data_IF_914294073516
#
_entry.id   IF_914294073516
#
_cell.length_a   1.000
_cell.length_b   1.000
_cell.length_c   1.000
_cell.angle_alpha   90.00
_cell.angle_beta   90.00
_cell.angle_gamma   90.00
#
_symmetry.space_group_name_H-M   'P 1'
#
loop_
_entity.id
_entity.type
_entity.pdbx_description
1 polymer ?
#
# COMPACT_ATOMS: atom_id res chain seq x y z
N UNK A 1 18.64 -12.54 -36.51
CA UNK A 1 17.91 -11.85 -36.03
C UNK A 1 18.08 -12.16 -34.55
N UNK A 2 19.25 -11.57 -33.61
CA UNK A 2 18.73 -11.80 -32.16
C UNK A 2 18.07 -10.76 -31.82
N UNK A 3 17.05 -11.39 -31.34
CA UNK A 3 16.09 -10.14 -30.10
C UNK A 3 16.92 -9.73 -29.34
N UNK A 4 16.60 -8.29 -29.38
CA UNK A 4 17.30 -7.58 -27.57
C UNK A 4 16.44 -8.51 -26.47
N UNK A 5 17.76 -8.23 -25.63
CA UNK A 5 17.94 -8.94 -24.43
C UNK A 5 16.68 -8.02 -23.44
N UNK A 6 16.63 -8.65 -22.58
CA UNK A 6 15.39 -7.92 -21.46
C UNK A 6 16.26 -7.05 -20.97
N UNK A 7 17.48 -6.86 -20.76
CA UNK A 7 18.25 -6.10 -20.06
C UNK A 7 17.85 -4.35 -21.04
N UNK A 8 18.40 -5.08 -22.33
CA UNK A 8 18.12 -3.41 -23.20
C UNK A 8 16.90 -3.17 -23.45
N UNK A 9 15.31 -4.13 -22.86
CA UNK A 9 14.16 -4.02 -23.48
C UNK A 9 13.68 -2.95 -22.27
N UNK A 10 14.30 -3.55 -21.10
CA UNK A 10 14.21 -1.91 -19.82
C UNK A 10 15.21 -1.13 -19.82
N UNK A 11 16.21 -0.92 -20.29
CA UNK A 11 16.98 -0.11 -21.30
C UNK A 11 16.22 0.91 -21.30
N UNK A 12 15.69 0.55 -22.47
CA UNK A 12 14.80 1.45 -23.81
C UNK A 12 13.85 2.16 -22.89
N UNK A 13 12.87 1.65 -22.07
CA UNK A 13 12.17 1.91 -21.73
C UNK A 13 12.28 2.76 -20.73
N UNK A 14 12.96 2.91 -19.69
CA UNK A 14 13.70 3.24 -19.07
C UNK A 14 14.02 4.81 -19.24
N UNK A 15 14.59 4.85 -19.88
CA UNK A 15 15.27 6.22 -21.10
C UNK A 15 13.38 6.94 -21.70
N UNK A 16 13.03 6.18 -22.40
CA UNK A 16 11.69 6.49 -22.95
C UNK A 16 10.87 7.02 -21.44
N UNK A 17 10.75 6.62 -20.35
CA UNK A 17 9.98 6.85 -19.36
C UNK A 17 10.46 7.81 -18.48
N UNK A 18 12.05 8.40 -18.61
CA UNK A 18 12.52 9.34 -18.15
C UNK A 18 12.38 11.00 -19.66
N UNK A 19 12.49 10.25 -20.64
CA UNK A 19 12.10 11.64 -21.63
C UNK A 19 10.43 11.90 -21.19
N UNK A 20 9.70 11.30 -21.16
CA UNK A 20 8.14 11.69 -20.41
C UNK A 20 8.28 12.65 -19.54
N UNK A 21 8.87 12.14 -18.11
CA UNK A 21 8.99 12.84 -16.78
C UNK A 21 9.66 13.99 -17.32
N UNK A 22 10.71 13.98 -18.02
CA UNK A 22 11.19 15.54 -17.96
C UNK A 22 10.24 16.20 -19.09
N UNK A 23 9.33 15.95 -19.67
CA UNK A 23 8.47 16.92 -21.02
C UNK A 23 7.55 17.02 -19.41
N UNK A 24 6.62 15.86 -19.01
CA UNK A 24 5.88 16.81 -17.79
C UNK A 24 6.30 18.00 -16.44
N UNK A 25 7.52 17.59 -16.38
CA UNK A 25 8.01 18.34 -15.12
C UNK A 25 8.73 20.02 -15.55
N UNK A 26 8.65 19.89 -17.01
CA UNK A 26 9.12 20.98 -18.02
C UNK A 26 10.71 21.09 -17.75
N UNK A 27 10.80 20.40 -17.51
CA UNK A 27 12.93 20.12 -17.91
C UNK A 27 13.42 20.16 -19.26
N UNK A 28 12.40 19.60 -19.91
CA UNK A 28 12.40 19.21 -21.60
C UNK A 28 11.16 20.22 -22.06
N UNK A 29 11.61 21.40 -22.85
CA UNK A 29 11.18 21.96 -23.43
C UNK A 29 10.83 21.72 -24.78
N UNK A 30 9.64 21.14 -25.44
CA UNK A 30 9.52 20.61 -26.97
C UNK A 30 9.11 22.00 -28.06
N UNK A 31 9.58 22.44 -28.40
CA UNK A 31 9.80 23.58 -29.88
C UNK A 31 8.80 23.06 -30.80
N UNK A 32 8.60 22.12 -31.28
CA UNK A 32 8.66 21.50 -32.08
C UNK A 32 7.74 20.26 -33.12
N UNK A 33 6.88 20.05 -33.15
CA UNK A 33 6.69 18.04 -33.78
C UNK A 33 6.50 18.06 -35.10
N UNK A 34 6.55 16.66 -35.83
CA UNK A 34 6.51 16.51 -37.32
C UNK A 34 5.40 15.06 -36.68
N UNK A 35 4.94 14.86 -38.18
CA UNK A 35 5.00 13.24 -38.16
C UNK A 35 5.95 12.56 -39.27
N UNK A 36 6.62 11.60 -39.33
CA UNK A 36 7.40 10.82 -40.41
C UNK A 36 6.65 10.03 -41.33
N UNK A 37 5.61 9.83 -41.15
CA UNK A 37 4.58 8.86 -42.25
C UNK A 37 4.87 7.91 -41.48
N UNK A 38 5.41 7.06 -39.89
CA UNK A 38 5.39 6.34 -39.61
C UNK A 38 5.43 6.35 -37.70
N UNK A 39 6.03 7.58 -37.49
CA UNK A 39 5.55 8.22 -35.91
C UNK A 39 5.40 9.30 -35.35
N UNK A 40 5.32 10.04 -34.55
CA UNK A 40 5.72 11.45 -33.79
C UNK A 40 7.25 11.26 -34.01
N UNK A 41 7.59 12.48 -34.37
CA UNK A 41 9.19 13.07 -34.27
C UNK A 41 9.15 14.66 -33.56
N UNK A 42 10.16 14.64 -32.47
CA UNK A 42 9.92 16.12 -32.20
C UNK A 42 11.42 16.34 -31.86
N UNK A 43 11.62 18.27 -31.84
CA UNK A 43 12.91 18.47 -31.38
C UNK A 43 12.39 18.98 -30.22
N UNK A 44 13.26 19.29 -28.96
CA UNK A 44 12.86 19.83 -27.63
C UNK A 44 14.55 20.07 -27.32
N UNK A 45 14.70 21.09 -26.11
CA UNK A 45 15.71 21.25 -25.24
C UNK A 45 15.36 21.26 -23.58
N UNK A 46 16.75 21.10 -23.19
CA UNK A 46 16.55 20.56 -21.64
C UNK A 46 16.93 22.06 -21.39
N UNK A 47 16.13 22.40 -20.03
CA UNK A 47 16.17 23.79 -19.46
C UNK A 47 17.28 23.76 -18.61
N UNK A 48 18.09 22.55 -18.12
CA UNK A 48 19.30 22.63 -17.06
C UNK A 48 20.43 23.15 -17.73
N UNK A 49 21.50 23.88 -16.75
CA UNK A 49 23.08 24.81 -16.57
C UNK A 49 23.63 24.06 -17.95
N UNK A 50 23.74 22.90 -18.57
CA UNK A 50 24.07 23.31 -19.94
C UNK A 50 23.23 22.40 -20.57
N UNK A 51 21.88 22.74 -20.78
CA UNK A 51 20.53 22.42 -21.85
C UNK A 51 21.22 21.90 -23.14
N UNK A 52 21.32 20.60 -23.69
CA UNK A 52 21.37 20.07 -25.10
C UNK A 52 20.02 19.80 -25.63
N UNK A 53 20.02 20.51 -26.84
CA UNK A 53 19.05 20.47 -27.87
C UNK A 53 18.70 19.08 -27.97
N UNK A 54 17.45 18.15 -28.36
CA UNK A 54 17.61 16.66 -28.98
C UNK A 54 16.09 16.78 -30.04
N UNK A 55 16.46 15.39 -30.80
CA UNK A 55 15.59 14.84 -31.38
C UNK A 55 15.28 14.14 -31.15
N UNK A 56 13.69 13.99 -30.99
CA UNK A 56 12.89 12.41 -30.27
C UNK A 56 12.17 11.79 -32.02
N UNK A 57 12.68 10.81 -31.42
CA UNK A 57 11.80 9.75 -32.38
C UNK A 57 11.40 8.97 -31.40
N UNK A 58 10.31 8.46 -31.69
CA UNK A 58 8.43 7.64 -31.20
C UNK A 58 8.02 8.59 -30.28
N UNK A 59 7.01 7.50 -30.05
CA UNK A 59 5.73 7.77 -28.92
C UNK A 59 6.02 7.22 -28.01
N UNK A 60 5.00 7.89 -26.58
CA UNK A 60 4.98 7.34 -25.53
C UNK A 60 6.37 6.42 -24.75
N UNK A 61 6.38 4.85 -24.51
CA UNK A 61 6.86 4.32 -23.90
C UNK A 61 8.15 3.63 -25.36
N UNK A 62 8.32 4.22 -26.44
CA UNK A 62 8.65 4.02 -27.70
C UNK A 62 9.71 5.46 -27.74
N UNK A 63 9.92 6.34 -26.83
CA UNK A 63 10.79 7.91 -27.70
C UNK A 63 12.15 7.49 -26.89
N UNK A 64 12.65 7.98 -27.84
CA UNK A 64 14.12 7.83 -27.84
C UNK A 64 14.55 9.00 -27.99
N UNK A 65 16.04 9.50 -27.96
CA UNK A 65 16.94 10.79 -28.17
C UNK A 65 17.54 9.66 -29.91
N UNK A 66 17.48 10.48 -30.81
CA UNK A 66 17.84 10.27 -31.76
C UNK A 66 18.98 10.75 -32.22
N UNK A 67 19.03 12.13 -32.08
CA UNK A 67 20.15 12.85 -32.09
C UNK A 67 19.99 14.03 -30.97
N UNK A 68 21.34 14.32 -31.22
CA UNK A 68 21.72 15.57 -30.18
C UNK A 68 22.50 17.29 -30.30
N UNK A 69 22.39 18.11 -30.22
CA UNK A 69 22.51 19.53 -30.34
C UNK A 69 23.28 20.22 -29.65
N UNK A 70 24.42 21.22 -29.73
CA UNK A 70 25.07 22.08 -28.36
C UNK A 70 24.00 23.24 -28.48
N UNK A 71 22.87 23.08 -29.54
CA UNK A 71 22.08 24.62 -29.94
C UNK A 71 20.52 24.00 -29.92
N UNK A 72 19.60 24.91 -29.29
CA UNK A 72 18.26 24.83 -29.85
C UNK A 72 18.33 25.39 -31.38
N UNK A 73 18.98 26.61 -31.91
CA UNK A 73 18.98 27.16 -33.38
C UNK A 73 19.25 26.01 -33.97
N UNK A 74 20.51 25.28 -33.49
CA UNK A 74 21.24 24.01 -34.64
C UNK A 74 20.12 22.91 -34.76
N UNK A 75 19.18 22.29 -33.73
CA UNK A 75 18.17 21.34 -34.07
C UNK A 75 17.55 21.58 -34.33
N UNK A 76 16.79 22.69 -34.46
CA UNK A 76 15.63 23.25 -34.88
C UNK A 76 16.04 23.75 -36.79
N UNK A 77 17.16 24.24 -37.13
CA UNK A 77 17.36 24.24 -38.53
C UNK A 77 17.42 22.55 -39.21
N UNK A 78 18.11 21.58 -38.09
CA UNK A 78 18.34 20.25 -38.54
C UNK A 78 17.13 19.64 -39.03
N UNK A 79 15.71 20.10 -37.72
CA UNK A 79 14.53 19.45 -37.95
C UNK A 79 13.76 19.99 -38.73
N UNK A 80 13.94 21.39 -39.06
CA UNK A 80 13.11 21.82 -40.24
C UNK A 80 13.65 21.41 -41.92
N UNK A 81 14.60 21.12 -41.75
CA UNK A 81 15.42 20.73 -43.23
C UNK A 81 14.51 19.00 -43.43
N UNK A 82 14.55 18.43 -42.35
CA UNK A 82 13.99 16.95 -42.59
C UNK A 82 12.55 17.00 -42.71
N UNK A 83 11.58 17.91 -41.94
CA UNK A 83 10.23 17.84 -41.31
C UNK A 83 9.78 19.41 -41.70
N UNK A 84 10.09 19.68 -42.68
CA UNK A 84 9.38 21.19 -42.49
C UNK A 84 7.84 21.19 -43.55
N UNK A 85 7.79 20.28 -44.25
CA UNK A 85 6.36 20.46 -44.70
C UNK A 85 5.15 19.82 -43.37
N UNK A 86 6.02 18.82 -42.87
CA UNK A 86 4.48 18.74 -41.78
C UNK A 86 4.67 19.13 -40.29
N UNK A 87 5.39 19.93 -39.78
CA UNK A 87 5.96 20.33 -38.63
C UNK A 87 5.10 21.88 -38.28
N UNK A 88 4.66 20.83 -36.90
CA UNK A 88 4.33 22.01 -36.29
C UNK A 88 4.47 22.78 -35.30
N UNK A 89 5.27 24.35 -35.27
CA UNK A 89 5.35 24.92 -34.08
C UNK A 89 4.91 24.99 -33.22
N UNK A 90 5.03 25.23 -31.64
CA UNK A 90 4.17 24.96 -30.38
C UNK A 90 4.63 23.66 -30.10
N UNK A 91 4.05 23.46 -28.44
CA UNK A 91 4.30 22.68 -27.76
C UNK A 91 3.44 20.95 -28.50
N UNK A 92 3.64 19.83 -28.44
CA UNK A 92 3.42 18.82 -28.75
C UNK A 92 1.89 18.82 -28.39
N UNK A 93 0.82 18.53 -29.30
CA UNK A 93 -0.73 18.46 -28.83
C UNK A 93 -0.41 17.05 -27.95
N UNK A 94 -0.90 17.19 -26.90
CA UNK A 94 -1.02 15.98 -25.76
C UNK A 94 -1.77 15.04 -26.39
N UNK A 95 -0.99 13.65 -25.74
CA UNK A 95 -1.19 12.88 -26.79
C UNK A 95 -2.36 12.27 -26.12
N UNK A 96 -3.22 11.11 -26.39
CA UNK A 96 -5.03 10.44 -25.84
C UNK A 96 -4.82 10.56 -24.49
N UNK A 97 -3.82 10.01 -24.18
CA UNK A 97 -3.49 9.36 -22.31
C UNK A 97 -3.15 10.46 -21.74
N UNK A 98 -2.70 11.62 -22.45
CA UNK A 98 -2.03 12.94 -21.73
C UNK A 98 -3.67 13.71 -21.42
N UNK A 99 -3.84 13.96 -22.32
CA UNK A 99 -5.56 14.59 -22.49
C UNK A 99 -6.65 13.74 -21.75
N UNK A 100 -6.50 12.74 -21.99
CA UNK A 100 -7.75 11.43 -20.63
C UNK A 100 -6.46 11.64 -19.27
N UNK A 101 -5.79 11.70 -19.17
CA UNK A 101 -4.96 11.84 -17.77
C UNK A 101 -5.11 14.15 -17.39
N UNK A 102 -5.10 14.70 -18.41
CA UNK A 102 -5.56 16.08 -17.97
C UNK A 102 -6.76 16.29 -17.57
N UNK A 103 -7.73 15.90 -18.52
CA UNK A 103 -9.12 16.06 -18.34
C UNK A 103 -9.65 15.43 -16.82
N UNK A 104 -9.01 14.35 -16.80
CA UNK A 104 -9.39 13.61 -14.76
C UNK A 104 -8.38 13.94 -13.87
N UNK A 105 -7.97 15.47 -14.24
CA UNK A 105 -7.36 17.04 -13.38
C UNK A 105 -7.72 18.02 -13.34
N UNK A 106 -9.24 17.76 -14.28
CA UNK A 106 -9.81 19.55 -13.62
C UNK A 106 -10.65 19.64 -12.54
N UNK A 107 -10.41 20.51 -11.33
CA UNK A 107 -10.87 20.62 -10.52
C UNK A 107 -12.01 21.14 -10.51
N UNK A 108 -13.01 20.57 -9.76
CA UNK A 108 -14.54 21.18 -9.50
C UNK A 108 -14.28 22.50 -8.86
N UNK A 109 -14.84 23.23 -9.77
CA UNK A 109 -14.87 24.41 -9.44
C UNK A 109 -15.05 24.83 -7.73
N UNK A 110 -13.93 25.79 -7.25
CA UNK A 110 -14.30 26.23 -5.77
C UNK A 110 -15.54 27.60 -5.49
N UNK A 111 -16.38 26.60 -5.37
CA UNK A 111 -17.18 27.67 -4.06
C UNK A 111 -16.31 27.61 -3.12
N UNK A 112 -16.25 28.94 -2.72
CA UNK A 112 -15.80 29.40 -1.54
C UNK A 112 -16.10 29.34 -0.48
N UNK A 113 -15.58 28.26 0.26
CA UNK A 113 -15.84 27.89 1.32
C UNK A 113 -15.57 28.44 2.51
N UNK A 114 -16.50 28.90 3.54
CA UNK A 114 -16.20 29.96 4.90
C UNK A 114 -15.35 29.45 5.50
N UNK A 115 -14.79 30.18 6.26
CA UNK A 115 -13.69 29.82 7.16
C UNK A 115 -14.10 28.71 7.91
N UNK A 116 -13.71 27.41 7.54
CA UNK A 116 -13.82 26.43 8.78
C UNK A 116 -13.23 26.26 10.29
N UNK A 117 -14.31 25.99 11.29
CA UNK A 117 -13.67 25.93 12.14
C UNK A 117 -12.14 25.26 12.79
N UNK A 118 -10.85 25.59 13.27
CA UNK A 118 -9.99 25.49 13.58
C UNK A 118 -9.90 23.56 13.70
N UNK A 119 -9.56 22.96 12.60
CA UNK A 119 -9.43 21.20 12.66
C UNK A 119 -8.53 21.01 13.99
N UNK A 120 -8.98 20.14 14.54
CA UNK A 120 -8.43 19.76 16.09
C UNK A 120 -7.09 18.98 15.81
N UNK A 121 -6.43 19.44 16.60
CA UNK A 121 -4.82 19.22 16.66
C UNK A 121 -5.12 17.54 16.64
N UNK A 122 -3.86 17.27 15.99
CA UNK A 122 -3.52 15.90 15.69
C UNK A 122 -3.09 15.40 17.43
N UNK A 123 -3.75 14.10 17.67
CA UNK A 123 -3.08 13.37 18.94
C UNK A 123 -1.90 12.29 18.44
N UNK A 124 -1.09 12.22 19.50
CA UNK A 124 0.05 11.06 18.99
C UNK A 124 -0.39 9.68 20.46
N UNK A 125 -0.79 8.25 19.57
CA UNK A 125 -1.21 7.65 20.15
C UNK A 125 -0.17 6.73 19.95
N UNK A 126 0.06 5.27 20.71
CA UNK A 126 1.00 3.82 20.28
C UNK A 126 -0.04 3.84 18.64
N UNK A 127 1.09 2.88 17.91
CA UNK A 127 1.03 2.68 16.63
C UNK A 127 -0.18 2.21 15.82
N UNK A 128 -0.70 1.06 17.00
CA UNK A 128 -1.79 -0.06 16.69
C UNK A 128 -3.31 0.50 17.52
N UNK A 129 -3.04 1.90 17.50
CA UNK A 129 -4.53 3.06 17.57
C UNK A 129 -4.14 3.76 16.90
N UNK A 130 -3.25 4.41 15.82
CA UNK A 130 -3.45 5.20 14.98
C UNK A 130 -4.12 4.93 14.14
N UNK A 131 -4.33 6.36 13.16
CA UNK A 131 -5.41 6.26 12.18
C UNK A 131 -5.04 5.10 11.54
N UNK A 132 -6.07 4.87 10.43
CA UNK A 132 -5.95 3.73 9.21
C UNK A 132 -4.80 4.34 8.05
N UNK A 133 -4.80 5.61 7.55
CA UNK A 133 -4.38 6.13 6.88
C UNK A 133 -5.06 6.06 5.38
N UNK A 134 -3.93 6.97 4.33
CA UNK A 134 -4.19 6.42 3.01
C UNK A 134 -3.42 5.20 3.00
N UNK A 135 -4.34 3.88 2.88
CA UNK A 135 -3.66 2.78 1.85
C UNK A 135 -2.86 2.97 0.64
N UNK A 136 -3.66 3.34 -0.56
CA UNK A 136 -3.20 3.64 -1.55
C UNK A 136 -2.04 4.66 -1.95
N UNK A 137 -1.84 5.62 -1.17
CA UNK A 137 -1.08 6.40 -0.79
C UNK A 137 0.38 5.90 -0.47
N UNK A 138 0.35 5.14 0.42
CA UNK A 138 1.10 4.24 1.13
C UNK A 138 2.19 3.00 0.11
N UNK A 139 1.21 2.15 -0.16
CA UNK A 139 1.75 1.84 -1.60
C UNK A 139 2.06 2.35 -2.71
N UNK A 140 1.75 3.16 -2.93
CA UNK A 140 1.94 3.93 -3.89
C UNK A 140 4.17 4.76 -3.92
N UNK A 141 3.93 5.28 -2.47
CA UNK A 141 5.16 5.81 -2.13
C UNK A 141 6.16 4.36 -1.74
N UNK A 142 5.48 3.28 -1.51
CA UNK A 142 6.81 2.48 -1.35
C UNK A 142 6.96 1.43 -2.62
N UNK A 143 6.45 1.61 -3.84
CA UNK A 143 5.96 1.45 -4.84
C UNK A 143 7.29 2.68 -5.87
N UNK A 144 7.05 3.39 -5.59
CA UNK A 144 8.00 4.60 -5.98
C UNK A 144 9.26 4.61 -5.54
N UNK A 145 9.65 4.25 -4.02
CA UNK A 145 10.59 4.14 -3.66
C UNK A 145 11.61 2.93 -3.81
N UNK A 146 10.55 1.95 -4.05
CA UNK A 146 11.27 0.65 -4.65
C UNK A 146 11.23 0.05 -6.09
N UNK A 147 12.47 0.11 -6.64
CA UNK A 147 12.20 -0.23 -8.37
C UNK A 147 12.99 -1.49 -8.50
N UNK A 148 12.69 -2.60 -7.24
CA UNK A 148 12.88 -3.95 -7.34
C UNK A 148 11.35 -4.45 -7.47
N UNK A 149 10.43 -3.84 -6.99
CA UNK A 149 9.15 -3.73 -7.45
C UNK A 149 8.24 -3.51 -8.44
N UNK A 150 7.68 -4.17 -9.01
CA UNK A 150 6.54 -3.98 -10.53
C UNK A 150 4.94 -3.65 -9.45
N UNK A 151 4.49 -2.76 -10.09
CA UNK A 151 3.07 -2.72 -10.07
C UNK A 151 2.40 -3.53 -11.20
N UNK A 152 1.80 -4.48 -10.70
CA UNK A 152 0.76 -4.68 -12.16
C UNK A 152 -0.43 -4.78 -11.73
N UNK A 153 -1.53 -4.42 -12.66
CA UNK A 153 -3.28 -4.09 -12.66
C UNK A 153 -3.65 -5.10 -13.33
N UNK A 154 -4.80 -5.72 -12.50
CA UNK A 154 -5.65 -6.46 -13.41
C UNK A 154 -6.67 -6.14 -14.18
N UNK A 155 -6.88 -6.30 -14.59
CA UNK A 155 -8.44 -5.54 -16.09
C UNK A 155 -9.53 -4.65 -14.77
N UNK A 156 -9.28 -5.20 -13.62
CA UNK A 156 -9.93 -4.35 -12.84
C UNK A 156 -8.81 -3.27 -11.68
N UNK A 157 -9.76 -1.83 -11.84
CA UNK A 157 -9.08 -0.85 -10.74
C UNK A 157 -9.34 -1.36 -9.24
N UNK A 158 -9.88 -2.13 -8.75
CA UNK A 158 -10.37 -2.51 -7.77
C UNK A 158 -9.22 -3.43 -6.52
N UNK A 159 -7.91 -3.78 -7.47
CA UNK A 159 -7.01 -4.86 -6.77
C UNK A 159 -5.70 -4.22 -7.42
N UNK A 160 -4.37 -3.68 -6.81
CA UNK A 160 -3.15 -3.58 -6.90
C UNK A 160 -2.43 -4.71 -7.15
N UNK A 161 -1.97 -5.39 -7.53
CA UNK A 161 -0.32 -6.50 -7.16
C UNK A 161 0.99 -5.68 -7.79
N UNK A 162 1.73 -5.60 -6.43
CA UNK A 162 2.97 -5.37 -6.12
C UNK A 162 4.01 -6.82 -6.75
N UNK A 163 4.74 -7.00 -7.15
CA UNK A 163 5.83 -7.96 -7.71
C UNK A 163 7.06 -7.72 -7.38
N UNK A 164 7.77 -8.28 -6.38
CA UNK A 164 9.31 -8.19 -6.24
C UNK A 164 10.10 -9.02 -7.72
N UNK A 165 10.95 -8.39 -7.83
CA UNK A 165 11.45 -9.09 -9.06
C UNK A 165 12.10 -10.15 -9.41
N UNK A 166 12.22 -10.63 -8.08
CA UNK A 166 12.75 -12.42 -7.97
C UNK A 166 11.24 -13.36 -8.00
N UNK A 167 10.33 -12.44 -8.67
CA UNK A 167 8.78 -13.25 -8.58
C UNK A 167 8.68 -13.84 -7.68
N UNK A 168 9.14 -13.98 -6.59
CA UNK A 168 8.95 -15.01 -5.08
C UNK A 168 8.53 -14.43 -4.29
N UNK A 169 8.01 -12.86 -4.06
CA UNK A 169 7.15 -12.19 -3.54
C UNK A 169 6.51 -11.52 -3.90
N UNK A 170 5.21 -11.26 -3.10
CA UNK A 170 4.12 -10.75 -3.65
C UNK A 170 3.46 -9.79 -2.66
N UNK A 171 2.63 -8.41 -2.83
CA UNK A 171 2.02 -7.81 -2.01
C UNK A 171 0.31 -7.65 -3.19
N UNK A 172 -0.69 -8.01 -2.40
CA UNK A 172 -2.02 -7.78 -2.95
C UNK A 172 -2.47 -6.66 -1.80
N UNK A 173 -3.15 -5.61 -2.73
CA UNK A 173 -3.71 -4.93 -1.58
C UNK A 173 -5.13 -4.08 -2.71
N UNK A 174 -6.26 -4.55 -1.99
CA UNK A 174 -7.69 -4.24 -2.32
C UNK A 174 -7.75 -2.89 -1.84
N UNK A 175 -7.67 -1.81 -3.00
CA UNK A 175 -8.79 -0.50 -2.35
C UNK A 175 -9.24 -0.46 -1.96
N UNK A 176 -10.72 -0.88 -2.04
CA UNK A 176 -12.03 -0.63 -1.63
C UNK A 176 -12.49 -1.63 -0.20
N UNK A 177 -11.60 -2.57 0.27
CA UNK A 177 -11.96 -3.69 1.17
C UNK A 177 -12.83 -2.58 2.72
N UNK A 178 -13.69 -3.20 2.98
CA UNK A 178 -14.22 -2.97 3.81
C UNK A 178 -13.39 -2.89 5.50
N UNK A 179 -13.35 -2.32 6.50
CA UNK A 179 -12.90 -2.50 7.35
C UNK A 179 -12.63 -3.22 8.09
N UNK A 180 -13.45 -4.80 8.25
CA UNK A 180 -12.58 -6.02 8.70
C UNK A 180 -12.31 -6.81 7.96
N UNK A 181 -12.51 -6.52 6.40
CA UNK A 181 -12.14 -7.57 5.45
C UNK A 181 -10.42 -7.26 5.49
N UNK A 182 -10.32 -8.26 4.79
CA UNK A 182 -8.92 -8.49 4.16
C UNK A 182 -8.66 -7.34 3.17
N UNK A 183 -7.96 -6.36 3.51
CA UNK A 183 -7.24 -5.56 2.20
C UNK A 183 -5.95 -5.65 1.84
N UNK A 184 -5.37 -6.21 2.29
CA UNK A 184 -3.48 -6.70 2.38
C UNK A 184 -3.28 -8.36 2.40
N UNK A 185 -2.79 -8.59 1.37
CA UNK A 185 -1.92 -10.13 1.21
C UNK A 185 -1.08 -10.23 0.50
N UNK A 186 0.07 -10.53 1.40
CA UNK A 186 1.40 -10.67 1.61
C UNK A 186 1.70 -11.78 0.99
N UNK A 187 2.58 -12.58 -0.25
CA UNK A 187 2.76 -14.27 0.40
C UNK A 187 3.91 -13.97 -0.48
N UNK A 188 4.93 -14.78 0.09
CA UNK A 188 6.49 -15.81 -0.80
C UNK A 188 6.30 -17.08 -1.02
N UNK A 189 7.20 -17.12 -2.21
CA UNK A 189 6.88 -18.51 -2.68
C UNK A 189 8.87 -19.18 -2.76
N UNK A 190 8.65 -20.55 -3.00
CA UNK A 190 10.08 -21.17 -3.47
C UNK A 190 10.75 -20.76 -4.40
N UNK A 191 10.12 -20.52 -5.22
CA UNK A 191 9.95 -20.42 -6.67
C UNK A 191 9.06 -19.66 -7.11
N UNK A 192 9.15 -18.70 -8.41
CA UNK A 192 8.21 -18.20 -9.42
C UNK A 192 6.56 -18.62 -9.57
N UNK A 193 6.92 -19.97 -9.44
CA UNK A 193 5.18 -21.36 -9.68
C UNK A 193 5.39 -22.38 -8.95
N UNK A 194 5.69 -22.33 -7.66
CA UNK A 194 5.83 -23.25 -7.00
C UNK A 194 4.43 -22.56 -5.79
N UNK A 195 4.16 -23.37 -5.15
CA UNK A 195 3.27 -23.39 -3.56
C UNK A 195 3.60 -22.14 -3.02
N UNK A 196 3.00 -21.17 -2.00
CA UNK A 196 3.00 -20.34 -0.96
C UNK A 196 4.14 -20.98 0.01
N UNK A 197 5.10 -20.32 0.27
CA UNK A 197 5.99 -20.65 1.71
C UNK A 197 5.20 -20.06 2.68
N UNK A 198 4.92 -19.26 1.96
CA UNK A 198 4.06 -18.39 3.96
C UNK A 198 3.51 -17.07 3.09
N UNK A 199 2.19 -16.84 3.95
CA UNK A 199 1.42 -15.49 3.66
C UNK A 199 0.95 -15.15 4.95
N UNK A 200 0.48 -14.23 4.89
CA UNK A 200 0.10 -12.62 5.44
C UNK A 200 -1.04 -11.68 5.27
N UNK A 201 -1.76 -11.61 6.02
CA UNK A 201 -2.78 -10.67 5.63
C UNK A 201 -3.34 -9.94 6.79
N UNK A 202 -3.72 -8.81 6.06
CA UNK A 202 -3.94 -7.39 6.61
C UNK A 202 -5.24 -7.26 6.50
N UNK A 203 -6.60 -6.25 7.58
CA UNK A 203 -7.50 -5.92 7.71
C UNK A 203 -7.68 -4.89 7.10
N UNK A 204 -8.97 -4.00 6.12
CA UNK A 204 -8.72 -2.72 5.98
C UNK A 204 -8.40 -1.45 6.91
N UNK A 205 -8.78 -2.09 8.52
CA UNK A 205 -8.75 -0.72 9.63
C UNK A 205 -7.23 -1.26 9.99
N UNK A 206 -5.99 -1.88 9.32
CA UNK A 206 -4.57 -1.87 10.06
C UNK A 206 -4.34 -0.08 10.09
N UNK A 207 -3.62 0.20 10.83
CA UNK A 207 -3.17 1.54 10.94
C UNK A 207 -1.87 1.38 9.98
N UNK A 208 -1.56 2.68 9.63
CA UNK A 208 -0.59 3.17 8.39
C UNK A 208 0.83 3.33 9.04
N UNK A 209 1.37 3.20 10.11
CA UNK A 209 2.63 3.24 10.75
C UNK A 209 2.57 1.58 10.77
N UNK A 210 1.81 0.48 11.01
CA UNK A 210 2.11 -0.97 11.69
C UNK A 210 2.28 -1.74 10.23
N UNK A 211 1.80 -1.07 8.93
CA UNK A 211 1.78 -1.30 7.48
C UNK A 211 2.89 -0.76 7.21
N UNK A 212 3.34 0.36 7.39
CA UNK A 212 4.58 0.91 7.11
C UNK A 212 5.57 0.04 7.14
N UNK A 213 5.83 -0.14 8.40
CA UNK A 213 6.76 -0.73 9.37
C UNK A 213 6.84 -3.20 8.33
N UNK A 214 5.48 -3.36 8.32
CA UNK A 214 5.42 -4.31 7.17
C UNK A 214 6.24 -4.27 5.81
N UNK A 215 5.97 -2.48 5.35
CA UNK A 215 6.46 -2.80 3.99
C UNK A 215 8.23 -2.34 3.93
N UNK A 216 8.39 -1.62 5.17
CA UNK A 216 9.79 -1.59 5.62
C UNK A 216 10.84 -2.76 5.56
N UNK A 217 10.22 -3.85 6.17
CA UNK A 217 10.80 -5.28 6.28
C UNK A 217 10.75 -5.76 4.69
N UNK A 218 9.79 -5.74 4.11
CA UNK A 218 9.99 -6.19 2.65
C UNK A 218 11.20 -5.74 1.45
N UNK A 219 11.02 -4.36 2.16
CA UNK A 219 12.03 -3.63 1.18
C UNK A 219 13.46 -4.34 1.34
N UNK A 220 13.87 -4.78 2.75
CA UNK A 220 15.15 -5.34 3.38
C UNK A 220 15.27 -6.56 2.54
N UNK A 221 16.50 -6.53 1.69
CA UNK A 221 16.72 -7.67 0.85
C UNK A 221 17.28 -8.97 1.65
N UNK A 222 17.49 -8.51 2.94
CA UNK A 222 17.78 -9.97 4.09
C UNK A 222 16.68 -10.57 4.70
N UNK A 223 15.62 -9.41 4.55
CA UNK A 223 14.35 -10.26 5.76
C UNK A 223 13.27 -10.99 5.50
N UNK A 224 13.27 -11.52 4.16
CA UNK A 224 12.75 -12.36 3.87
C UNK A 224 13.23 -13.59 3.27
N UNK A 225 13.98 -13.96 2.95
CA UNK A 225 15.23 -15.05 2.22
C UNK A 225 15.54 -16.04 3.18
N UNK A 226 14.68 -16.08 4.42
CA UNK A 226 15.20 -17.00 5.87
C UNK A 226 14.68 -18.25 5.31
N UNK A 227 15.51 -18.85 5.04
CA UNK A 227 15.54 -20.58 5.40
C UNK A 227 14.01 -21.20 5.12
N UNK A 228 14.04 -22.14 4.18
CA UNK A 228 13.33 -22.81 3.65
C UNK A 228 12.89 -24.02 4.56
N UNK A 229 12.03 -24.17 4.92
CA UNK A 229 11.63 -25.80 5.46
C UNK A 229 11.80 -26.22 7.09
N UNK A 230 12.15 -25.12 8.04
CA UNK A 230 12.29 -25.12 9.36
C UNK A 230 10.52 -24.90 10.07
N UNK A 231 9.74 -25.80 10.70
CA UNK A 231 8.51 -25.59 11.19
C UNK A 231 8.91 -24.43 12.38
N UNK A 232 7.75 -23.50 12.82
CA UNK A 232 8.27 -22.23 14.04
C UNK A 232 8.66 -23.68 15.39
N UNK A 233 9.80 -23.10 15.76
CA UNK A 233 9.98 -23.66 16.89
C UNK A 233 9.82 -22.07 18.07
N UNK A 234 10.47 -23.36 19.59
CA UNK A 234 10.13 -21.83 20.61
C UNK A 234 11.34 -20.93 20.10
N UNK A 235 12.29 -20.88 19.83
CA UNK A 235 13.88 -19.79 19.67
C UNK A 235 12.76 -18.69 18.70
N UNK A 236 12.10 -19.05 17.30
CA UNK A 236 11.43 -18.23 16.60
C UNK A 236 10.51 -17.56 16.92
N UNK A 237 9.28 -18.18 18.31
CA UNK A 237 8.44 -17.44 19.00
C UNK A 237 9.18 -16.42 19.88
N UNK A 238 10.34 -16.99 20.75
CA UNK A 238 10.67 -16.15 21.83
C UNK A 238 11.64 -14.82 20.67
N UNK A 239 12.13 -14.86 19.70
CA UNK A 239 12.83 -13.93 18.77
C UNK A 239 11.84 -12.96 17.92
N UNK A 240 10.55 -13.55 17.85
CA UNK A 240 9.14 -12.84 17.52
C UNK A 240 8.49 -12.28 18.24
N UNK A 241 8.56 -12.02 19.81
CA UNK A 241 7.98 -11.71 20.61
C UNK A 241 8.43 -11.37 21.86
N UNK A 242 9.84 -10.96 21.59
CA UNK A 242 10.95 -10.21 22.60
C UNK A 242 10.57 -8.88 22.41
N UNK A 243 10.22 -8.20 21.62
CA UNK A 243 10.01 -6.37 21.70
C UNK A 243 9.23 -6.70 23.00
N UNK A 244 7.44 -7.56 22.56
CA UNK A 244 6.80 -7.16 23.55
C UNK A 244 6.83 -7.29 24.93
N UNK A 245 8.00 -8.27 25.17
CA UNK A 245 8.14 -9.18 26.27
C UNK A 245 9.29 -8.08 27.16
N UNK A 246 10.27 -7.10 26.49
CA UNK A 246 11.14 -6.11 26.99
C UNK A 246 9.91 -4.94 27.32
N UNK A 247 8.98 -4.89 26.02
CA UNK A 247 7.88 -3.47 26.92
C UNK A 247 7.04 -4.21 27.53
N UNK A 248 7.16 -4.73 28.25
CA UNK A 248 6.69 -5.64 29.83
C UNK A 248 5.22 -6.23 29.54
N UNK A 249 4.77 -6.40 28.12
CA UNK A 249 3.47 -6.88 27.69
C UNK A 249 3.52 -8.21 28.43
N UNK A 250 2.84 -9.30 29.25
CA UNK A 250 2.46 -10.35 29.41
C UNK A 250 2.08 -11.52 28.55
N UNK A 251 2.80 -12.50 28.46
CA UNK A 251 2.17 -13.26 28.09
C UNK A 251 1.47 -14.31 29.02
N UNK A 252 -0.03 -15.08 28.42
CA UNK A 252 -0.64 -16.63 29.13
C UNK A 252 -0.89 -17.31 28.02
N UNK A 253 -0.83 -18.62 28.88
CA UNK A 253 -1.09 -20.04 27.86
C UNK A 253 -2.58 -19.97 28.34
N UNK A 254 -3.11 -20.20 27.13
CA UNK A 254 -4.58 -20.58 27.05
C UNK A 254 -4.74 -21.58 26.14
N UNK A 255 -4.60 -22.94 27.02
CA UNK A 255 -5.11 -24.11 26.36
C UNK A 255 -3.85 -24.18 24.94
N UNK A 256 -4.12 -24.22 24.05
CA UNK A 256 -3.25 -24.19 22.65
C UNK A 256 -2.80 -22.92 22.52
N UNK A 257 -2.98 -21.73 22.87
CA UNK A 257 -2.53 -20.37 22.64
C UNK A 257 -1.54 -19.56 23.65
N UNK A 258 -0.71 -19.40 22.80
CA UNK A 258 0.05 -18.19 23.54
C UNK A 258 -0.04 -17.14 23.45
N UNK A 259 -0.38 -16.35 24.27
CA UNK A 259 -0.42 -14.76 24.08
C UNK A 259 0.08 -13.54 24.51
N UNK A 260 0.16 -12.51 23.82
CA UNK A 260 0.80 -11.67 24.46
C UNK A 260 -0.14 -10.59 24.39
N UNK A 261 -0.36 -9.35 25.23
CA UNK A 261 -1.18 -8.63 25.64
C UNK A 261 -0.99 -7.18 26.03
N UNK A 262 -1.15 -6.09 25.31
CA UNK A 262 -0.57 -4.63 25.77
C UNK A 262 -1.05 -4.51 27.70
N UNK A 263 -0.44 -3.85 28.18
CA UNK A 263 -0.51 -3.77 29.89
C UNK A 263 -2.08 -2.84 30.20
N UNK A 264 -2.68 -1.93 28.81
CA UNK A 264 -4.36 -1.96 28.93
C UNK A 264 -5.31 -3.07 28.28
N UNK A 265 -5.33 -3.97 27.70
CA UNK A 265 -5.43 -5.23 27.36
C UNK A 265 -6.39 -4.75 25.84
N UNK A 266 -5.67 -3.80 25.61
CA UNK A 266 -6.26 -3.57 23.92
C UNK A 266 -5.47 -3.98 22.45
N UNK A 267 -4.25 -4.51 23.03
CA UNK A 267 -3.77 -5.15 21.70
C UNK A 267 -2.92 -6.36 21.98
N UNK A 268 -2.99 -6.77 21.05
CA UNK A 268 -2.25 -8.86 21.74
C UNK A 268 -1.25 -9.14 20.17
N UNK A 269 -0.39 -10.38 20.40
CA UNK A 269 -0.42 -10.76 19.77
C UNK A 269 -0.21 -12.68 20.24
N UNK A 270 -0.82 -13.16 19.26
CA UNK A 270 -1.41 -14.60 19.71
C UNK A 270 -0.85 -15.91 18.61
N UNK A 271 -0.62 -16.67 19.18
CA UNK A 271 0.31 -17.89 18.39
C UNK A 271 -0.29 -19.22 18.57
N UNK A 272 -0.45 -20.11 17.75
CA UNK A 272 -1.33 -20.99 17.70
C UNK A 272 -0.26 -22.15 18.06
N UNK A 273 0.33 -22.33 18.80
CA UNK A 273 1.07 -23.78 19.25
C UNK A 273 0.45 -24.88 18.52
N UNK A 274 -0.99 -25.54 18.41
CA UNK A 274 -1.18 -26.42 18.00
C UNK A 274 -1.26 -26.69 16.65
N UNK A 275 -1.38 -25.49 15.73
CA UNK A 275 -1.42 -25.25 14.08
C UNK A 275 -0.04 -25.10 13.95
N UNK A 276 0.78 -24.83 14.75
CA UNK A 276 2.24 -24.63 14.24
C UNK A 276 2.85 -25.96 13.99
N UNK A 277 2.47 -26.92 15.10
CA UNK A 277 2.81 -28.48 15.05
C UNK A 277 2.30 -28.91 13.93
N UNK A 278 0.85 -28.80 13.37
CA UNK A 278 0.33 -29.34 11.88
C UNK A 278 0.44 -28.35 10.67
N UNK A 279 1.43 -27.81 10.18
CA UNK A 279 1.62 -26.77 9.50
C UNK A 279 1.03 -27.35 8.46
N UNK A 280 -0.49 -27.01 7.93
CA UNK A 280 -0.87 -27.00 6.64
C UNK A 280 -0.16 -25.42 5.89
N UNK A 281 -0.01 -26.09 4.30
CA UNK A 281 0.30 -24.49 4.10
C UNK A 281 -0.86 -23.63 3.94
N UNK A 282 -0.44 -22.10 4.49
CA UNK A 282 -1.63 -20.90 4.53
C UNK A 282 -2.77 -21.04 5.89
N UNK A 283 -2.63 -21.97 6.94
CA UNK A 283 -3.90 -21.33 8.40
C UNK A 283 -3.08 -20.53 8.62
N UNK A 284 -3.85 -19.56 9.55
CA UNK A 284 -3.61 -18.75 10.28
C UNK A 284 -2.88 -19.06 11.38
N UNK A 285 -1.64 -19.02 11.83
CA UNK A 285 -0.65 -19.37 12.99
C UNK A 285 -0.37 -18.38 14.07
N UNK A 286 -0.48 -16.91 13.40
CA UNK A 286 -0.01 -15.97 14.28
C UNK A 286 -1.35 -14.91 14.09
N UNK A 287 -1.98 -14.44 15.04
CA UNK A 287 -3.12 -13.50 15.05
C UNK A 287 -1.82 -12.14 15.96
N UNK A 288 -2.05 -11.10 14.93
CA UNK A 288 -2.05 -9.78 15.42
C UNK A 288 -2.79 -8.61 15.66
N UNK A 289 -3.31 -7.94 16.48
CA UNK A 289 -4.78 -7.46 16.71
C UNK A 289 -5.25 -6.12 17.88
N UNK A 290 -5.66 -5.46 17.57
CA UNK A 290 -6.08 -4.20 18.55
C UNK A 290 -7.42 -4.06 18.34
N UNK A 291 -8.09 -3.79 19.43
CA UNK A 291 -9.28 -3.44 19.74
C UNK A 291 -9.77 -4.30 20.81
N UNK A 292 -11.32 -4.69 21.22
CA UNK A 292 -11.88 -4.85 22.24
C UNK A 292 -11.50 -6.42 22.59
N UNK A 293 -10.90 -7.22 21.34
CA UNK A 293 -10.54 -8.85 21.98
C UNK A 293 -9.94 -8.84 20.41
N UNK A 294 -9.24 -10.33 20.91
CA UNK A 294 -8.93 -11.09 19.59
C UNK A 294 -10.10 -11.85 18.61
N UNK A 295 -11.34 -11.84 19.11
CA UNK A 295 -12.38 -12.41 18.55
C UNK A 295 -13.21 -11.83 17.74
N UNK A 296 -12.55 -10.22 18.14
CA UNK A 296 -13.70 -9.29 17.74
C UNK A 296 -12.58 -7.75 17.39
N UNK A 297 -11.85 -8.32 16.81
CA UNK A 297 -10.64 -6.81 16.49
C UNK A 297 -11.28 -5.59 15.76
N UNK A 298 -10.16 -4.46 16.24
CA UNK A 298 -10.72 -3.60 15.20
C UNK A 298 -10.08 -3.60 14.14
N UNK A 299 -8.71 -4.07 13.82
CA UNK A 299 -8.07 -4.56 13.00
C UNK A 299 -7.31 -5.71 13.33
N UNK A 300 -6.84 -6.40 12.75
CA UNK A 300 -6.51 -7.78 12.61
C UNK A 300 -5.24 -7.74 11.32
N UNK A 301 -3.94 -8.76 11.58
CA UNK A 301 -3.17 -9.34 11.45
C UNK A 301 -3.02 -10.77 11.31
N UNK A 302 -2.92 -11.69 10.20
CA UNK A 302 -3.14 -13.41 10.57
C UNK A 302 -1.67 -13.60 9.58
N UNK A 303 -0.67 -14.58 10.29
CA UNK A 303 0.34 -14.82 9.18
C UNK A 303 0.40 -16.54 9.50
N UNK A 304 0.88 -17.39 8.32
CA UNK A 304 0.76 -18.68 8.23
C UNK A 304 2.23 -18.81 9.13
N UNK A 305 2.59 -20.08 9.43
CA UNK A 305 3.33 -20.94 10.28
C UNK A 305 4.90 -20.71 9.82
N UNK A 306 5.14 -20.04 8.32
CA UNK A 306 6.62 -20.01 7.60
C UNK A 306 7.04 -18.71 7.85
N UNK A 307 6.19 -17.62 8.16
CA UNK A 307 6.13 -16.23 8.56
C UNK A 307 7.85 -16.12 9.04
N UNK A 308 8.04 -15.25 8.29
CA UNK A 308 9.63 -14.76 9.36
C UNK A 308 9.68 -14.30 10.20
N UNK A 309 10.38 -14.62 11.04
CA UNK A 309 10.26 -13.92 12.86
C UNK A 309 11.08 -12.94 13.14
N UNK A 310 11.46 -12.61 11.83
CA UNK A 310 12.24 -10.70 11.76
C UNK A 310 11.43 -10.37 11.55
N UNK A 311 10.17 -10.55 10.53
CA UNK A 311 9.44 -9.85 10.13
C UNK A 311 8.05 -9.78 11.31
N UNK A 312 7.84 -10.65 12.17
CA UNK A 312 6.99 -11.21 13.11
C UNK A 312 7.42 -10.13 14.46
N UNK A 313 9.16 -10.15 14.45
CA UNK A 313 9.67 -9.60 15.80
C UNK A 313 9.45 -7.60 15.17
N UNK A 314 9.80 -7.21 13.83
CA UNK A 314 9.28 -5.56 13.51
C UNK A 314 8.06 -5.14 13.74
N UNK A 315 6.81 -6.22 13.52
CA UNK A 315 5.73 -5.97 13.83
C UNK A 315 5.57 -5.71 15.58
N UNK A 316 6.25 -6.56 16.15
CA UNK A 316 5.96 -6.52 17.55
C UNK A 316 6.56 -5.35 18.46
N UNK A 317 7.93 -4.63 17.58
CA UNK A 317 8.16 -3.57 17.46
C UNK A 317 7.80 -2.41 17.54
N UNK A 318 6.83 -2.22 16.72
CA UNK A 318 5.44 -0.90 16.40
C UNK A 318 4.65 -1.34 16.84
N UNK A 319 4.01 -2.45 18.00
CA UNK A 319 2.89 -2.13 18.44
C UNK A 319 3.50 -1.39 19.71
N UNK A 320 5.16 -2.61 20.38
CA UNK A 320 5.55 -2.25 21.34
C UNK A 320 6.01 -0.74 21.81
N UNK A 321 6.48 0.32 20.50
CA UNK A 321 7.10 1.16 20.74
C UNK A 321 7.40 2.59 20.05
N UNK A 322 5.97 1.82 18.66
CA UNK A 322 5.94 2.98 17.97
C UNK A 322 5.01 3.79 18.49
N UNK A 323 4.56 5.57 17.79
CA UNK A 323 3.45 5.71 17.70
C UNK A 323 3.42 6.05 16.57
N UNK A 324 1.95 7.05 16.31
CA UNK A 324 1.10 7.40 15.00
C UNK A 324 0.55 8.52 15.22
N UNK A 325 0.03 9.11 14.67
CA UNK A 325 -0.96 9.79 14.67
C UNK A 325 -2.48 9.72 14.33
N UNK A 326 -3.69 10.10 15.74
CA UNK A 326 -5.01 9.70 15.34
C UNK A 326 -5.67 11.44 15.53
N UNK A 327 -6.38 11.62 14.41
CA UNK A 327 -7.58 12.78 14.49
C UNK A 327 -8.30 12.63 15.42
N UNK A 328 -8.29 13.59 16.98
CA UNK A 328 -8.82 13.32 17.40
C UNK A 328 -10.06 13.74 17.26
N UNK A 329 -11.34 12.91 17.16
CA UNK A 329 -12.40 12.77 17.09
C UNK A 329 -13.15 14.21 17.30
N UNK A 330 -13.56 15.28 17.05
CA UNK A 330 -14.48 16.42 17.84
C UNK A 330 -15.79 15.65 18.39
N UNK A 331 -14.71 15.76 20.25
CA UNK A 331 -16.07 15.22 20.50
C UNK A 331 -16.92 16.47 21.06
N UNK A 332 -18.08 16.81 20.34
CA UNK A 332 -18.51 17.80 20.19
C UNK A 332 -20.04 17.34 20.38
N UNK A 333 -20.64 16.56 21.35
CA UNK A 333 -22.18 16.83 21.84
C UNK A 333 -21.90 16.24 23.21
N UNK A 334 -21.98 17.38 24.22
CA UNK A 334 -21.81 17.18 25.99
C UNK A 334 -23.12 16.41 26.56
N UNK A 335 -23.03 15.93 27.53
CA UNK A 335 -24.30 15.54 28.13
C UNK A 335 -25.54 15.93 28.31
N UNK A 336 -26.38 15.67 27.63
CA UNK A 336 -27.67 15.42 28.04
C UNK A 336 -28.48 15.28 29.44
N UNK A 337 -27.87 15.71 30.23
CA UNK A 337 -29.16 15.55 31.22
C UNK A 337 -30.37 16.42 30.93
N UNK A 338 -31.36 15.30 30.89
CA UNK A 338 -32.77 15.91 30.99
C UNK A 338 -33.26 14.33 31.67
N UNK A 339 -33.16 14.94 33.40
CA UNK A 339 -33.81 13.92 34.17
C UNK A 339 -35.21 14.27 34.73
N UNK A 340 -36.17 13.73 34.54
CA UNK A 340 -37.57 13.98 35.06
C UNK A 340 -38.71 13.34 33.90
N UNK A 341 -39.76 13.10 34.63
CA UNK A 341 -40.07 11.81 35.01
C UNK A 341 -41.02 11.00 34.55
N UNK A 342 -41.01 9.77 34.55
CA UNK A 342 -42.70 9.16 33.76
C UNK A 342 -42.10 7.49 34.56
N UNK A 343 -43.28 7.19 35.29
CA UNK A 343 -43.51 5.79 35.75
C UNK A 343 -43.37 4.72 35.05
N UNK A 344 -42.45 3.67 36.08
CA UNK A 344 -43.22 2.23 34.92
C UNK A 344 -44.49 2.06 35.49
N UNK A 345 -44.61 0.56 34.32
CA UNK A 345 -45.30 -0.03 34.44
C UNK A 345 -45.02 -1.43 34.48
N UNK A 346 -45.18 -2.64 34.92
CA UNK A 346 -44.54 -3.63 35.16
C UNK A 346 -45.00 -4.75 34.40
N UNK A 347 -44.70 -5.48 33.28
CA UNK A 347 -45.18 -6.36 33.02
C UNK A 347 -46.29 -7.47 33.70
N UNK A 348 -47.18 -7.38 33.79
CA UNK A 348 -48.46 -8.44 34.39
C UNK A 348 -48.14 -9.96 34.09
N UNK A 349 -47.93 -10.44 34.67
CA UNK A 349 -47.42 -12.31 34.64
C UNK A 349 -48.98 -12.29 35.31
N UNK A 350 -49.56 -13.32 34.14
CA UNK A 350 -50.84 -13.85 34.82
C UNK A 350 -50.44 -15.39 34.84
N UNK A 351 -50.12 -15.74 35.88
CA UNK A 351 -50.58 -17.48 35.81
C UNK A 351 -51.32 -17.75 36.87
N UNK A 352 -52.93 -18.23 36.53
CA UNK A 352 -53.65 -18.83 37.68
C UNK A 352 -53.91 -20.70 37.45
N UNK A 353 -53.24 -21.34 38.31
CA UNK A 353 -53.46 -22.68 38.10
C UNK A 353 -54.82 -23.17 38.98
N UNK A 354 -55.46 -24.12 38.74
CA UNK A 354 -56.50 -25.14 38.88
C UNK A 354 -57.81 -25.36 38.16
N UNK A 355 -58.02 -26.23 37.81
CA UNK A 355 -57.76 -27.09 38.19
C UNK A 355 -59.16 -28.32 38.22
N UNK A 356 -59.17 -29.48 37.20
CA UNK A 356 -59.86 -30.66 37.11
C UNK A 356 -61.16 -30.72 35.90
N UNK A 357 -61.81 -31.88 35.46
CA UNK A 357 -61.43 -33.08 35.99
C UNK A 357 -62.22 -34.22 34.76
N UNK A 358 -61.85 -35.01 34.74
CA UNK A 358 -62.50 -36.19 33.82
C UNK A 358 -63.20 -36.35 32.50
N UNK A 359 -62.73 -36.95 31.93
CA UNK A 359 -63.39 -38.57 31.68
C UNK A 359 -62.77 -39.65 30.59
#
# INVERSE_FOLDING_TARGET
MPWCTRSEIREVSNEAQKINDDIRHGQLLIHADAYDGHTTVAVGTYLGRNGKSVYLHGEDHLRQIADAFDSPAGAMVAFEKIHGAEMRPGPAPLTDPERAAAEARTPLACTAAKPEPGRPEPETVPAYLADVGDHDDLLDAFLDAHSDWERWRTWSDETTHAIHESQTLRIEHIHEASAHDTAWTVAAYETPVSDRMWVFTATGATPAPVLQKLLDHLADDDGWDTAIGAPVDEKRVTAATQPLSDAGWKHTLDGRWIRWASPAGDAGVQFDAFTAQHPSQNVDTWTVWAGPGPDRPTWAITASPHTPSSLLSDLSEALAHETGTRQAQATGRGPSTSRATGALAPPSVAANLAASRSR
#
